data_IF_772182487688
#
_entry.id   IF_772182487688
#
_cell.length_a   1.000
_cell.length_b   1.000
_cell.length_c   1.000
_cell.angle_alpha   90.00
_cell.angle_beta   90.00
_cell.angle_gamma   90.00
#
_symmetry.space_group_name_H-M   'P 1'
#
loop_
_entity.id
_entity.type
_entity.pdbx_description
1 polymer ?
#
# COMPACT_ATOMS: atom_id res chain seq x y z
N UNK A 1 -1.05 -1.20 -11.81
CA UNK A 1 -2.25 -1.37 -10.97
C UNK A 1 -2.78 -2.50 -10.99
N UNK A 2 -2.46 -3.53 -11.80
CA UNK A 2 -3.19 -4.75 -11.43
C UNK A 2 -2.05 -5.62 -10.87
N UNK A 3 -1.32 -5.33 -10.50
CA UNK A 3 -0.26 -5.92 -9.27
C UNK A 3 -0.52 -6.30 -8.12
N UNK A 4 -0.85 -4.75 -7.28
CA UNK A 4 -1.41 -4.57 -6.05
C UNK A 4 -2.84 -4.89 -5.89
N UNK A 5 -3.76 -5.25 -6.85
CA UNK A 5 -4.68 -5.61 -6.94
C UNK A 5 -5.44 -7.18 -6.54
N UNK A 6 -4.21 -7.61 -7.41
CA UNK A 6 -3.25 -9.00 -6.89
C UNK A 6 -2.68 -9.14 -5.81
N UNK A 7 -2.63 -8.73 -4.92
CA UNK A 7 -1.76 -8.54 -3.90
C UNK A 7 -0.37 -8.98 -4.16
N UNK A 8 0.01 -8.54 -5.15
CA UNK A 8 1.66 -9.30 -5.74
C UNK A 8 2.48 -8.10 -5.54
N UNK A 9 1.98 -7.02 -4.95
CA UNK A 9 2.83 -5.90 -4.54
C UNK A 9 2.31 -5.31 -3.41
N UNK A 10 3.04 -4.60 -2.16
CA UNK A 10 2.62 -3.92 -1.29
C UNK A 10 2.35 -2.31 -2.01
N UNK A 11 1.26 -1.86 -1.59
CA UNK A 11 0.57 -0.65 -1.66
C UNK A 11 1.75 0.34 -2.15
N UNK A 12 2.79 0.25 -1.16
CA UNK A 12 4.23 1.46 -1.19
C UNK A 12 5.11 0.91 -1.97
N UNK A 13 5.06 -0.14 -2.67
CA UNK A 13 5.50 -0.96 -4.12
C UNK A 13 5.22 -0.12 -5.43
N UNK A 14 3.68 -0.46 -4.83
CA UNK A 14 2.79 -0.09 -6.78
C UNK A 14 2.97 1.81 -6.65
N UNK A 15 3.29 2.19 -5.66
CA UNK A 15 3.50 3.69 -5.33
C UNK A 15 4.78 4.49 -6.24
N UNK A 16 5.56 3.69 -5.54
CA UNK A 16 7.06 3.36 -6.21
C UNK A 16 7.53 3.13 -7.61
N UNK A 17 7.10 2.19 -7.82
CA UNK A 17 6.38 1.85 -9.52
C UNK A 17 5.91 2.82 -9.98
N UNK A 18 4.88 3.29 -9.60
CA UNK A 18 3.90 4.28 -10.28
C UNK A 18 4.64 5.89 -10.43
N UNK A 19 5.97 6.18 -9.64
CA UNK A 19 6.42 7.34 -9.42
C UNK A 19 5.54 8.42 -8.78
N UNK A 20 4.68 7.99 -7.92
CA UNK A 20 3.27 8.86 -7.26
C UNK A 20 3.83 8.69 -5.91
N UNK A 21 3.70 9.58 -4.83
CA UNK A 21 3.71 9.73 -3.17
C UNK A 21 2.86 8.78 -2.79
N UNK A 22 2.72 7.99 -1.86
CA UNK A 22 1.95 7.17 -1.25
C UNK A 22 0.66 7.78 -1.19
N UNK A 23 0.43 8.57 -0.87
CA UNK A 23 -0.83 9.38 -0.42
C UNK A 23 -1.73 9.49 -2.20
N UNK A 24 -1.07 10.05 -2.81
CA UNK A 24 -1.70 10.29 -4.29
C UNK A 24 -2.11 8.72 -4.81
N UNK A 25 -1.51 7.91 -4.64
CA UNK A 25 -1.74 6.66 -4.76
C UNK A 25 -2.75 5.93 -4.65
N UNK A 26 -2.72 6.53 -3.12
CA UNK A 26 -3.94 5.72 -2.27
C UNK A 26 -5.21 6.12 -2.75
N UNK A 27 -5.11 7.58 -3.06
CA UNK A 27 -6.52 8.16 -3.52
C UNK A 27 -7.05 7.85 -4.86
N UNK A 28 -6.38 7.53 -5.70
CA UNK A 28 -6.36 6.70 -7.07
C UNK A 28 -7.01 5.93 -6.75
N UNK A 29 -6.90 4.78 -5.96
CA UNK A 29 -7.12 3.29 -6.18
C UNK A 29 -8.24 3.22 -5.21
N UNK A 30 -8.39 4.41 -4.10
CA UNK A 30 -9.69 4.16 -3.28
C UNK A 30 -10.90 4.79 -4.93
N UNK A 31 -10.62 5.94 -5.16
CA UNK A 31 -11.70 6.28 -6.84
C UNK A 31 -11.95 5.84 -7.51
N UNK A 32 -10.97 4.68 -8.05
CA UNK A 32 -11.25 3.92 -8.82
C UNK A 32 -11.64 2.20 -8.34
N UNK A 33 -12.70 2.25 -6.67
CA UNK A 33 -13.59 1.15 -5.96
C UNK A 33 -12.59 0.13 -5.50
N UNK A 34 -11.11 0.03 -5.41
CA UNK A 34 -10.28 -0.60 -5.49
C UNK A 34 -10.04 -0.59 -3.74
N UNK A 35 -10.27 -1.56 -2.52
CA UNK A 35 -10.47 -1.18 -1.50
C UNK A 35 -9.29 -1.63 -0.84
N UNK A 36 -8.79 -1.44 -0.10
CA UNK A 36 -7.50 -2.18 0.74
C UNK A 36 -7.24 -3.16 1.27
N UNK A 37 -6.70 -3.52 1.03
CA UNK A 37 -6.56 -5.31 1.81
C UNK A 37 -5.86 -5.49 3.01
N UNK A 38 -5.60 -3.92 3.78
CA UNK A 38 -4.76 -4.19 4.53
C UNK A 38 -5.65 -4.18 5.51
N UNK A 39 -5.62 -4.92 6.26
CA UNK A 39 -6.08 -5.52 7.52
C UNK A 39 -5.50 -4.92 8.87
N UNK A 40 -6.10 -4.31 9.93
CA UNK A 40 -5.40 -3.45 11.03
C UNK A 40 -4.42 -4.50 11.53
N UNK A 41 -4.38 -5.52 11.32
CA UNK A 41 -3.21 -6.83 11.86
C UNK A 41 -1.80 -6.42 11.16
N UNK A 42 -2.28 -6.05 9.54
CA UNK A 42 -0.87 -5.86 8.75
C UNK A 42 -0.25 -4.34 8.69
N UNK A 43 -1.39 -3.37 9.15
CA UNK A 43 -0.88 -2.27 9.74
C UNK A 43 0.45 -2.01 10.93
N UNK A 44 -0.38 -3.20 12.20
CA UNK A 44 0.20 -3.16 13.19
C UNK A 44 1.64 -3.89 13.07
N UNK A 45 1.67 -4.50 12.04
CA UNK A 45 3.01 -5.79 11.69
C UNK A 45 3.91 -4.40 11.28
N UNK A 46 3.19 -3.53 10.19
CA UNK A 46 4.39 -2.73 9.75
C UNK A 46 4.85 -1.94 10.70
N UNK A 47 4.59 -1.27 11.67
CA UNK A 47 4.92 -0.43 12.68
C UNK A 47 5.28 -0.97 13.46
N UNK A 48 5.42 -2.32 13.93
CA UNK A 48 7.01 -3.07 14.83
C UNK A 48 7.68 -3.58 13.69
N UNK A 49 7.70 -3.95 12.48
CA UNK A 49 8.36 -3.43 11.45
C UNK A 49 9.55 -2.06 11.12
N UNK A 50 8.45 -1.06 10.90
CA UNK A 50 9.18 -0.42 10.87
C UNK A 50 10.21 0.68 12.34
N UNK A 51 9.64 0.37 13.57
CA UNK A 51 10.63 0.27 14.86
C UNK A 51 11.85 -0.28 14.62
N UNK A 52 12.26 -1.36 14.20
CA UNK A 52 13.44 -2.41 13.80
C UNK A 52 14.45 -1.60 13.17
N UNK A 53 14.46 -0.56 12.16
CA UNK A 53 14.57 0.08 11.19
C UNK A 53 15.11 1.44 12.06
N UNK A 54 14.43 2.16 12.70
CA UNK A 54 14.32 3.47 13.54
C UNK A 54 14.98 3.18 14.84
#
# INVERSE_FOLDING_TARGET
>A
MKGYAKGKYSIGKAAYLSNLPLSEFMDIIMDLGIKSKITREDLLEGYENLKKFF
#
